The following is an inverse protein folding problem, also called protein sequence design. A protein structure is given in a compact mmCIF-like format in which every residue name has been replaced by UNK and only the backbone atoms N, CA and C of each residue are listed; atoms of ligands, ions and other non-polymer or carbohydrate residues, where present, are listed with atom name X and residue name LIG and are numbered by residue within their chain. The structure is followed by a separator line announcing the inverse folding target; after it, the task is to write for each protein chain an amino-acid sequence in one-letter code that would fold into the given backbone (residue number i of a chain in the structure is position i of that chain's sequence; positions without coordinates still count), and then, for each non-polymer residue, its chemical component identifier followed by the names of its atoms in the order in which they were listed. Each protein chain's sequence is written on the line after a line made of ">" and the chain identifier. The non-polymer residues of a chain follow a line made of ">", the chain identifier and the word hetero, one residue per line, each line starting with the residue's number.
data_IF_586015826891
#
_entry.id   IF_586015826891
#
_cell.length_a   1.000
_cell.length_b   1.000
_cell.length_c   1.000
_cell.angle_alpha   90.00
_cell.angle_beta   90.00
_cell.angle_gamma   90.00
#
_symmetry.space_group_name_H-M   'P 1'
#
loop_
_entity.id
_entity.type
_entity.pdbx_description
1 polymer ?
#
# COMPACT_ATOMS: atom_id res chain seq x y z
N UNK A 1 11.53 17.59 -7.48
CA UNK A 1 11.00 17.48 -8.81
C UNK A 1 10.34 16.50 -9.23
N UNK A 2 9.38 16.19 -10.10
CA UNK A 2 8.94 15.08 -10.47
C UNK A 2 9.95 14.08 -11.32
N UNK A 3 9.49 12.52 -11.07
CA UNK A 3 10.10 11.56 -12.48
C UNK A 3 9.13 10.70 -12.44
N UNK A 4 9.21 10.10 -13.94
CA UNK A 4 8.37 8.77 -14.28
C UNK A 4 9.24 7.75 -14.38
N UNK A 5 8.03 6.80 -13.82
CA UNK A 5 8.80 5.95 -13.40
C UNK A 5 8.50 4.48 -13.76
N UNK A 6 8.71 3.49 -14.33
CA UNK A 6 8.00 2.28 -14.95
C UNK A 6 8.45 1.50 -14.28
N UNK A 7 7.97 -0.03 -13.92
CA UNK A 7 8.62 -1.48 -13.85
C UNK A 7 9.65 -1.64 -12.84
N UNK A 8 10.78 -1.98 -12.73
CA UNK A 8 11.09 -2.19 -11.22
C UNK A 8 11.39 -0.98 -10.61
N UNK A 9 11.68 0.00 -11.45
CA UNK A 9 11.95 1.14 -10.83
C UNK A 9 10.76 2.16 -9.93
N UNK A 10 9.53 1.59 -10.47
CA UNK A 10 8.19 2.03 -9.77
C UNK A 10 8.28 0.88 -8.70
N UNK A 11 8.42 -0.53 -8.89
CA UNK A 11 8.50 -1.12 -7.82
C UNK A 11 9.29 -0.92 -6.14
N UNK A 12 10.21 -1.04 -6.90
CA UNK A 12 11.60 -0.14 -6.19
C UNK A 12 11.35 1.20 -5.08
N UNK A 13 10.33 1.71 -5.73
CA UNK A 13 9.82 3.71 -5.39
C UNK A 13 8.81 3.35 -4.44
N UNK A 14 8.08 2.37 -4.55
CA UNK A 14 6.91 1.91 -4.14
C UNK A 14 7.61 1.16 -2.01
N UNK A 15 8.46 0.33 -2.31
CA UNK A 15 9.17 -0.20 -1.77
C UNK A 15 9.94 0.85 -0.19
N UNK A 16 10.38 1.79 -1.39
CA UNK A 16 11.02 2.86 -0.65
C UNK A 16 10.32 3.59 0.05
N UNK A 17 9.00 4.35 -0.36
CA UNK A 17 7.76 4.51 0.90
C UNK A 17 7.37 3.74 2.36
N UNK A 18 7.30 2.64 1.62
CA UNK A 18 7.64 1.63 2.93
C UNK A 18 8.62 1.88 4.13
N UNK A 19 9.59 1.13 3.35
CA UNK A 19 10.96 1.08 4.11
C UNK A 19 11.88 2.51 4.45
N UNK A 20 11.19 3.44 3.87
CA UNK A 20 12.10 4.59 4.44
C UNK A 20 11.53 5.45 5.36
N UNK A 21 10.30 4.96 5.43
CA UNK A 21 9.21 6.24 6.55
C UNK A 21 9.64 5.95 7.85
N UNK A 22 9.61 7.22 8.19
CA UNK A 22 10.14 7.65 10.11
C UNK A 22 8.55 8.17 10.52
N UNK A 23 7.74 8.45 10.14
CA UNK A 23 6.30 9.60 10.57
C UNK A 23 4.79 8.81 9.82
N UNK A 24 4.55 8.72 9.10
CA UNK A 24 3.73 7.89 8.70
C UNK A 24 3.93 7.07 7.03
N UNK A 25 3.11 6.27 6.97
CA UNK A 25 2.83 5.84 5.51
C UNK A 25 1.59 5.91 5.17
N UNK A 26 0.84 6.27 4.19
CA UNK A 26 -0.29 6.30 3.51
C UNK A 26 -0.64 5.67 2.60
N UNK A 27 -1.03 4.76 2.23
CA UNK A 27 -1.69 3.49 1.11
C UNK A 27 -2.76 4.01 0.73
N UNK A 28 -3.33 4.25 -0.58
CA UNK A 28 -4.03 4.28 -1.27
C UNK A 28 -4.60 3.72 -2.15
N UNK A 29 -5.37 2.45 -2.17
CA UNK A 29 -5.60 1.47 -3.35
C UNK A 29 -7.06 0.73 -2.82
N UNK A 30 -7.51 1.08 -4.42
CA UNK A 30 -8.93 -0.07 -4.50
C UNK A 30 -8.42 -1.25 -3.53
N UNK A 31 -7.82 -2.29 -4.97
CA UNK A 31 -7.16 -3.71 -3.85
C UNK A 31 -6.27 -3.34 -3.51
N UNK A 32 -5.99 -4.16 -2.55
CA UNK A 32 -4.65 -4.69 -1.49
C UNK A 32 -5.12 -6.31 -1.67
N UNK A 33 -3.63 -6.60 -1.92
CA UNK A 33 -3.56 -8.11 -1.70
C UNK A 33 -1.73 -8.38 -1.48
N UNK A 34 -1.20 -8.75 -0.05
CA UNK A 34 -0.12 -8.93 0.15
C UNK A 34 0.01 -10.21 -0.31
N UNK A 35 1.67 -10.17 -0.98
CA UNK A 35 2.31 -11.27 -0.53
C UNK A 35 3.69 -11.03 -0.18
N UNK A 36 4.59 -12.27 -0.19
CA UNK A 36 5.68 -12.11 0.89
C UNK A 36 6.37 -11.15 0.50
N UNK A 37 6.56 -10.55 -0.96
CA UNK A 37 7.42 -9.72 -0.88
C UNK A 37 7.08 -8.18 0.29
N UNK A 38 5.81 -7.86 -0.14
CA UNK A 38 5.03 -6.64 0.67
C UNK A 38 5.30 -6.79 2.28
N UNK A 39 4.73 -7.85 2.43
CA UNK A 39 4.77 -8.23 4.07
C UNK A 39 6.18 -7.93 4.70
N UNK A 40 7.46 -8.72 3.74
CA UNK A 40 8.75 -8.04 4.63
C UNK A 40 8.53 -6.75 4.68
N UNK A 41 8.69 -5.87 3.53
CA UNK A 41 8.49 -4.03 3.72
C UNK A 41 8.08 -3.93 5.08
N UNK A 42 6.85 -4.25 5.26
CA UNK A 42 5.80 -4.18 6.07
C UNK A 42 6.78 -4.36 7.39
N UNK A 43 7.00 -5.75 7.50
CA UNK A 43 7.86 -5.94 8.61
C UNK A 43 8.75 -5.55 8.97
N UNK A 44 10.07 -4.34 8.36
CA UNK A 44 10.92 -3.74 8.65
C UNK A 44 10.30 -2.40 9.79
N UNK A 45 9.05 -2.16 9.52
CA UNK A 45 8.12 -0.92 10.09
C UNK A 45 7.50 -1.32 11.32
N UNK A 46 6.98 -2.44 11.15
CA UNK A 46 5.38 -3.06 11.79
C UNK A 46 5.53 -2.95 13.61
N UNK A 47 6.50 -2.73 13.81
CA UNK A 47 6.27 -2.47 15.61
C UNK A 47 6.93 -1.46 15.98
N UNK A 48 7.21 -0.27 14.82
CA UNK A 48 7.26 1.06 15.38
C UNK A 48 6.19 1.77 15.67
N UNK A 49 6.06 2.57 16.98
CA UNK A 49 4.27 2.96 17.11
C UNK A 49 4.62 4.08 16.86
N UNK A 50 5.74 4.52 16.21
CA UNK A 50 5.62 6.03 15.92
C UNK A 50 5.71 6.62 14.53
N UNK A 51 5.50 5.25 13.89
CA UNK A 51 5.18 5.62 12.60
C UNK A 51 3.43 5.21 12.40
N UNK A 52 2.59 6.12 12.03
CA UNK A 52 1.77 6.24 11.74
C UNK A 52 1.36 5.62 10.46
N UNK A 53 0.38 4.51 10.18
CA UNK A 53 0.09 3.46 9.02
C UNK A 53 -1.67 3.87 8.85
N UNK A 54 -1.85 4.43 7.64
CA UNK A 54 -3.04 4.94 6.88
C UNK A 54 -3.72 4.11 5.70
N UNK A 55 -4.60 3.06 5.83
CA UNK A 55 -5.28 2.47 4.20
C UNK A 55 -6.29 2.86 3.86
N UNK A 56 -6.41 3.73 2.85
CA UNK A 56 -7.32 4.14 2.20
C UNK A 56 -7.82 2.72 1.21
N UNK A 57 -8.64 2.38 1.18
CA UNK A 57 -8.95 1.36 0.57
C UNK A 57 -10.45 0.79 -0.27
N UNK A 58 -11.32 -0.08 -0.81
CA UNK A 58 -12.04 -0.46 -1.30
C UNK A 58 -12.46 -0.16 -2.47
N UNK A 59 -13.62 -0.27 -3.10
CA UNK A 59 -14.12 -0.75 -4.08
C UNK A 59 -15.37 -1.97 -4.68
N UNK A 60 -16.56 -1.67 -5.34
CA UNK A 60 -17.49 -2.93 -4.50
C UNK A 60 -18.59 -2.83 -3.67
N UNK A 61 -19.43 -2.02 -3.90
CA UNK A 61 -21.22 -2.07 -2.82
C UNK A 61 -20.91 -3.03 -2.19
N UNK A 62 -20.89 -4.18 -2.59
CA UNK A 62 -21.66 -5.14 -2.46
C UNK A 62 -20.73 -6.16 -1.42
N UNK A 63 -19.23 -6.58 -1.63
CA UNK A 63 -18.47 -6.92 -0.72
C UNK A 63 -16.85 -6.14 -0.63
N UNK A 64 -16.66 -5.73 0.64
CA UNK A 64 -15.21 -5.38 1.15
C UNK A 64 -14.15 -6.44 1.17
N UNK A 65 -14.47 -7.52 1.41
CA UNK A 65 -13.36 -8.87 1.03
C UNK A 65 -12.89 -8.81 -0.10
N UNK A 66 -13.53 -8.70 -1.28
CA UNK A 66 -13.34 -8.60 -2.32
C UNK A 66 -12.33 -7.66 -3.06
N UNK A 67 -11.79 -6.57 -2.02
CA UNK A 67 -11.10 -5.48 -2.35
C UNK A 67 -9.65 -5.70 -1.12
N UNK A 68 -9.64 -6.84 -0.17
CA UNK A 68 -8.66 -6.80 0.74
C UNK A 68 -9.46 -8.04 1.75
N UNK A 69 -8.18 -9.12 1.41
CA UNK A 69 -9.01 -10.15 1.80
C UNK A 69 -8.63 -10.38 3.45
N UNK A 70 -9.46 -11.11 4.30
CA UNK A 70 -9.22 -10.97 6.03
C UNK A 70 -7.90 -10.87 6.54
N UNK A 71 -7.08 -11.98 6.15
CA UNK A 71 -5.90 -12.65 5.95
C UNK A 71 -5.05 -10.99 6.29
N UNK A 72 -5.03 -10.38 5.11
CA UNK A 72 -4.14 -9.35 4.89
C UNK A 72 -4.92 -7.71 5.77
N UNK A 73 -6.03 -8.28 5.91
CA UNK A 73 -6.85 -7.13 7.01
C UNK A 73 -6.56 -7.41 8.20
N UNK A 74 -6.54 -8.64 9.04
CA UNK A 74 -6.09 -9.02 10.24
C UNK A 74 -4.03 -8.84 10.36
N UNK A 75 -3.12 -9.07 9.02
CA UNK A 75 -2.16 -8.38 9.17
C UNK A 75 -1.83 -7.23 9.47
N UNK A 76 -2.12 -6.21 9.11
CA UNK A 76 -2.19 -4.75 9.01
C UNK A 76 -3.30 -4.52 10.54
N UNK A 77 -3.93 -4.71 10.93
CA UNK A 77 -4.94 -4.66 12.11
C UNK A 77 -3.39 -4.87 13.15
N UNK A 78 -2.66 -5.16 12.98
CA UNK A 78 -1.63 -6.07 13.92
C UNK A 78 -0.66 -4.66 14.24
N UNK A 79 -0.71 -3.83 12.91
CA UNK A 79 0.21 -2.77 13.47
C UNK A 79 -0.06 -1.89 14.37
N UNK A 80 0.57 -1.04 15.65
CA UNK A 80 0.61 -0.44 16.69
C UNK A 80 -0.31 0.61 16.52
N UNK A 81 -0.03 1.64 15.34
CA UNK A 81 -0.47 2.71 15.28
C UNK A 81 -1.08 2.98 13.53
N UNK A 82 -2.26 2.30 13.44
CA UNK A 82 -3.01 2.33 12.35
C UNK A 82 -4.34 2.85 11.87
N UNK A 83 -4.69 2.85 11.12
CA UNK A 83 -6.48 3.36 10.37
C UNK A 83 -6.26 2.66 8.97
N UNK A 84 -7.57 1.66 9.26
CA UNK A 84 -8.01 1.11 8.03
C UNK A 84 -9.59 1.64 7.87
N UNK A 85 -9.52 2.25 6.54
CA UNK A 85 -10.38 2.97 6.01
C UNK A 85 -11.16 2.59 4.32
N UNK A 86 -12.47 2.12 4.68
CA UNK A 86 -12.95 1.68 3.50
C UNK A 86 -13.68 2.78 2.54
N UNK A 87 -13.47 2.79 1.07
CA UNK A 87 -14.00 3.65 0.57
C UNK A 87 -15.35 2.73 -1.04
N UNK A 88 -16.36 2.72 -0.82
CA UNK A 88 -16.74 1.72 -2.30
C UNK A 88 -16.74 2.23 -3.44
N UNK A 89 -16.27 3.53 -3.85
CA UNK A 89 -16.01 4.28 -5.19
C UNK A 89 -14.88 4.49 -5.33
N UNK A 90 -13.28 4.08 -4.37
CA UNK A 90 -12.37 4.03 -4.55
C UNK A 90 -11.79 4.03 -5.53
N UNK A 91 -11.01 4.74 -6.57
CA UNK A 91 -10.20 4.41 -7.84
C UNK A 91 -8.86 5.34 -8.04
N UNK A 92 -8.13 5.94 -7.16
CA UNK A 92 -7.18 6.83 -6.86
C UNK A 92 -6.15 5.62 -6.34
N UNK A 93 -4.88 5.57 -6.67
CA UNK A 93 -4.01 4.92 -6.19
C UNK A 93 -2.71 5.47 -5.84
N UNK A 94 -2.08 5.92 -4.25
CA UNK A 94 -1.01 6.43 -4.22
C UNK A 94 -0.47 5.66 -3.09
N UNK A 95 1.38 5.85 -3.16
CA UNK A 95 1.89 5.66 -1.67
C UNK A 95 2.66 6.69 -1.39
N UNK A 96 2.62 7.08 -0.35
CA UNK A 96 3.13 8.35 0.36
C UNK A 96 3.75 8.09 1.77
N UNK A 97 4.98 8.83 1.83
CA UNK A 97 5.36 8.64 3.28
C UNK A 97 5.70 9.99 3.72
N UNK A 98 6.35 10.75 4.40
CA UNK A 98 7.33 12.44 5.43
C UNK A 98 7.98 12.94 4.12
N UNK A 99 8.54 12.21 3.33
CA UNK A 99 9.37 12.32 2.22
C UNK A 99 9.12 12.52 0.73
N UNK A 100 8.21 11.36 0.62
CA UNK A 100 8.17 11.43 -1.56
C UNK A 100 6.53 10.69 -1.14
N UNK A 101 6.28 10.81 -2.52
CA UNK A 101 4.79 10.52 -2.74
C UNK A 101 4.61 9.40 -4.29
N UNK A 102 3.95 8.75 -4.29
CA UNK A 102 4.09 8.27 -6.04
C UNK A 102 2.12 8.28 -6.26
N UNK A 103 1.77 9.04 -7.12
CA UNK A 103 0.90 8.44 -7.92
C UNK A 103 1.25 7.78 -9.45
N UNK A 104 0.07 6.19 -9.34
CA UNK A 104 0.19 5.00 -10.31
C UNK A 104 -1.22 4.72 -10.56
N UNK A 105 -1.13 3.76 -11.59
CA UNK A 105 -2.10 3.06 -11.93
C UNK A 105 -1.79 1.46 -11.41
N UNK A 106 -0.74 1.33 -10.47
CA UNK A 106 -0.49 0.23 -9.73
C UNK A 106 -1.31 -0.20 -8.91
N UNK A 107 -1.76 -0.96 -8.27
CA UNK A 107 -2.23 -1.24 -7.44
C UNK A 107 -1.40 -2.15 -6.48
N UNK A 108 -1.41 -2.24 -5.31
CA UNK A 108 -1.03 -2.77 -3.93
C UNK A 108 -1.21 -4.52 -4.26
N UNK A 109 -0.63 -5.14 -5.11
CA UNK A 109 -0.71 -6.72 -5.46
C UNK A 109 0.61 -7.04 -6.07
N UNK A 110 0.51 -8.57 -5.63
CA UNK A 110 2.04 -9.49 -5.94
C UNK A 110 2.80 -8.72 -6.90
N UNK A 111 3.90 -8.69 -6.48
CA UNK A 111 5.25 -8.41 -7.18
C UNK A 111 5.44 -8.85 -9.04
N UNK A 112 4.22 -9.98 -8.67
CA UNK A 112 4.43 -11.00 -10.13
C UNK A 112 3.30 -10.55 -11.17
N UNK A 113 3.42 -9.04 -10.97
CA UNK A 113 2.48 -8.47 -11.90
C UNK A 113 3.29 -8.03 -13.21
N UNK A 114 4.06 -8.61 -13.64
CA UNK A 114 5.76 -8.51 -14.39
C UNK A 114 4.58 -8.15 -15.77
N UNK A 115 3.24 -8.64 -16.18
CA UNK A 115 2.69 -8.41 -17.25
C UNK A 115 1.87 -7.27 -17.81
N UNK A 116 2.21 -6.53 -16.91
CA UNK A 116 1.39 -4.95 -17.09
C UNK A 116 2.35 -4.06 -16.92
N UNK A 117 1.93 -3.15 -17.73
CA UNK A 117 2.44 -1.25 -18.34
C UNK A 117 2.08 -0.88 -17.35
N UNK A 118 2.74 -0.17 -16.62
CA UNK A 118 2.27 0.85 -14.93
C UNK A 118 2.75 1.79 -15.60
#
# INVERSE_FOLDING_TARGET
>A
MSTFLTGDNLNNAIDGIITSAKKFIIITSPYIKLDDHFKERFNLVKNDPSIYLRILFGKNEDNFYRSMKSEDLDYFKSFPNVSIIYEPRLHAKSYVNESEGIITSMNLYDYSAENNVE
#
